data_IF_307723139765
#
_entry.id   IF_307723139765
#
_cell.length_a   1.000
_cell.length_b   1.000
_cell.length_c   1.000
_cell.angle_alpha   90.00
_cell.angle_beta   90.00
_cell.angle_gamma   90.00
#
_symmetry.space_group_name_H-M   'P 1'
#
loop_
_entity.id
_entity.type
_entity.pdbx_description
1 polymer ?
#
# COMPACT_ATOMS: atom_id res chain seq x y z
N UNK A 1 8.05 -20.45 6.16
CA UNK A 1 7.27 -19.85 7.66
C UNK A 1 5.48 -20.57 7.45
N UNK A 2 5.19 -21.16 8.27
CA UNK A 2 3.76 -22.00 8.57
C UNK A 2 2.77 -20.34 8.89
N UNK A 3 1.93 -20.15 8.38
CA UNK A 3 0.44 -19.35 9.01
C UNK A 3 -0.18 -20.39 9.94
N UNK A 4 0.33 -20.22 11.37
CA UNK A 4 -0.58 -21.25 12.07
C UNK A 4 -2.24 -20.71 11.88
N UNK A 5 -2.88 -21.12 12.40
CA UNK A 5 -4.48 -21.14 12.28
C UNK A 5 -4.49 -19.77 13.52
N UNK A 6 -5.83 -18.92 13.20
CA UNK A 6 -5.47 -17.91 14.19
C UNK A 6 -4.47 -16.74 13.86
N UNK A 7 -3.99 -16.95 12.76
CA UNK A 7 -2.72 -15.77 12.40
C UNK A 7 -3.74 -14.71 11.85
N UNK A 8 -2.93 -13.33 11.54
CA UNK A 8 -3.79 -12.02 11.28
C UNK A 8 -2.74 -11.41 10.45
N UNK A 9 -2.94 -11.21 8.78
CA UNK A 9 -2.15 -10.61 8.26
C UNK A 9 -2.73 -9.15 8.40
N UNK A 10 -1.51 -7.81 8.59
CA UNK A 10 -2.43 -6.66 8.28
C UNK A 10 -1.07 -6.15 7.65
N UNK A 11 -1.72 -5.22 6.80
CA UNK A 11 -0.93 -4.35 5.98
C UNK A 11 -1.34 -3.04 6.33
N UNK A 12 -0.69 -2.12 6.47
CA UNK A 12 -0.83 -0.67 7.29
C UNK A 12 0.80 0.17 6.23
N UNK A 13 -0.06 1.26 5.99
CA UNK A 13 0.28 1.86 5.07
C UNK A 13 0.06 3.38 4.92
N UNK A 14 1.16 4.78 4.45
CA UNK A 14 0.66 5.96 4.36
C UNK A 14 0.50 6.51 3.29
N UNK A 15 0.26 7.80 2.76
CA UNK A 15 0.47 8.43 1.81
C UNK A 15 1.17 9.84 2.51
N UNK A 16 2.36 10.28 1.76
CA UNK A 16 3.09 11.49 2.37
C UNK A 16 2.50 12.52 1.35
N UNK A 17 1.47 12.96 1.57
CA UNK A 17 1.31 14.69 0.69
C UNK A 17 1.85 15.61 1.54
N UNK A 18 2.98 15.78 2.63
CA UNK A 18 3.56 16.61 2.89
C UNK A 18 4.18 17.61 1.89
N UNK A 19 4.76 19.05 2.32
CA UNK A 19 4.92 19.84 1.32
C UNK A 19 6.56 19.11 1.35
N UNK A 20 7.24 18.61 2.53
CA UNK A 20 8.97 18.05 2.62
C UNK A 20 9.01 16.78 1.77
N UNK A 21 8.13 16.20 1.24
CA UNK A 21 8.28 14.93 0.31
C UNK A 21 8.77 15.67 -0.96
N UNK A 22 9.92 16.01 -1.57
CA UNK A 22 10.30 16.05 -2.87
C UNK A 22 10.05 15.74 -3.78
N UNK A 23 9.54 13.91 -4.05
CA UNK A 23 9.34 13.09 -4.44
C UNK A 23 7.85 13.33 -4.80
N UNK A 24 7.17 13.66 -4.10
CA UNK A 24 5.36 14.14 -4.60
C UNK A 24 5.38 15.05 -5.33
N UNK A 25 4.66 15.58 -6.97
CA UNK A 25 5.39 16.29 -7.73
C UNK A 25 4.09 17.72 -7.59
N UNK A 26 2.50 17.64 -6.63
CA UNK A 26 1.77 18.35 -5.83
C UNK A 26 1.33 18.01 -5.37
N UNK A 27 1.84 18.27 -3.77
CA UNK A 27 1.21 18.40 -2.75
C UNK A 27 0.01 18.62 -2.19
N UNK A 28 -0.59 19.53 -2.89
CA UNK A 28 -1.70 20.38 -2.90
C UNK A 28 -2.68 19.41 -3.47
N UNK A 29 -2.41 17.99 -4.25
CA UNK A 29 -3.71 17.73 -4.85
C UNK A 29 -4.70 16.65 -4.17
N UNK A 30 -5.78 16.98 -4.74
CA UNK A 30 -6.64 16.01 -4.58
C UNK A 30 -6.88 14.63 -5.21
N UNK A 31 -6.30 13.59 -4.71
CA UNK A 31 -5.94 12.54 -5.81
C UNK A 31 -6.79 11.72 -5.26
N UNK A 32 -7.11 10.36 -5.67
CA UNK A 32 -8.24 9.56 -5.62
C UNK A 32 -7.50 8.14 -6.00
N UNK A 33 -8.37 7.26 -5.19
CA UNK A 33 -7.53 5.65 -5.80
C UNK A 33 -8.31 5.41 -6.95
N UNK A 34 -7.34 4.74 -7.77
CA UNK A 34 -7.76 4.15 -9.26
C UNK A 34 -6.31 3.69 -9.71
N UNK A 35 -6.59 3.10 -11.20
CA UNK A 35 -5.74 2.23 -11.85
C UNK A 35 -5.22 2.95 -12.78
N UNK A 36 -5.15 4.23 -13.06
CA UNK A 36 -4.49 5.65 -13.53
C UNK A 36 -3.40 6.03 -12.97
N UNK A 37 -2.48 6.51 -13.86
CA UNK A 37 -0.78 6.57 -13.45
C UNK A 37 -1.23 7.93 -12.70
N UNK A 38 -1.96 8.24 -12.66
CA UNK A 38 -2.30 9.85 -11.81
C UNK A 38 -3.32 9.74 -11.30
N UNK A 39 -3.70 8.56 -10.69
CA UNK A 39 -4.57 7.44 -9.33
C UNK A 39 -3.78 7.27 -8.84
N UNK A 40 -3.99 7.66 -7.09
CA UNK A 40 -2.80 6.50 -5.98
C UNK A 40 -3.76 5.26 -6.29
N UNK A 41 -2.25 4.42 -5.50
CA UNK A 41 -2.74 2.85 -5.08
C UNK A 41 -2.07 2.02 -3.94
N UNK A 42 -2.80 1.57 -3.45
CA UNK A 42 -1.97 1.01 -2.06
C UNK A 42 -2.82 -0.27 -1.88
N UNK A 43 -1.81 -1.10 -2.26
CA UNK A 43 -1.56 -2.65 -2.36
C UNK A 43 -1.02 -3.88 -1.83
N UNK A 44 -1.83 -4.36 -0.57
CA UNK A 44 -0.66 -5.57 0.22
C UNK A 44 -0.46 -6.70 -0.65
N UNK A 45 0.07 -7.29 -1.37
CA UNK A 45 1.04 -8.41 -2.52
C UNK A 45 1.14 -9.67 -1.10
N UNK A 46 0.43 -10.98 -0.75
CA UNK A 46 0.55 -11.43 -0.02
C UNK A 46 1.18 -13.06 -0.39
N UNK A 47 1.62 -13.25 -0.78
CA UNK A 47 2.07 -15.14 -1.42
C UNK A 47 2.63 -15.90 -0.80
N UNK A 48 1.76 -17.17 -0.68
CA UNK A 48 2.67 -18.17 0.10
C UNK A 48 2.38 -19.21 -0.22
N UNK A 49 3.21 -20.63 -0.10
CA UNK A 49 2.93 -21.93 -0.44
C UNK A 49 2.50 -22.92 0.79
N UNK A 50 1.97 -24.38 0.13
CA UNK A 50 1.42 -25.22 1.17
C UNK A 50 3.12 -25.43 2.09
N UNK A 51 3.20 -25.83 2.65
CA UNK A 51 4.22 -27.23 3.45
C UNK A 51 3.81 -28.14 3.24
N UNK A 52 4.83 -28.98 2.96
CA UNK A 52 4.82 -30.51 2.91
C UNK A 52 3.85 -30.95 4.09
#
# INVERSE_FOLDING_TARGET
MLLAAGSRVIIEGAFDNSEYNLGNPDPGAAVRGGAQSWDEMFIGYFSYYKTR
#
